data_IF_062840489539
#
_entry.id   IF_062840489539
#
_cell.length_a   1.000
_cell.length_b   1.000
_cell.length_c   1.000
_cell.angle_alpha   90.00
_cell.angle_beta   90.00
_cell.angle_gamma   90.00
#
_symmetry.space_group_name_H-M   'P 1'
#
loop_
_entity.id
_entity.type
_entity.pdbx_description
1 polymer ?
#
# COMPACT_ATOMS: atom_id res chain seq x y z
N UNK A 1 -13.26 11.73 -9.50
CA UNK A 1 -12.24 10.86 -9.00
C UNK A 1 -10.91 11.43 -8.23
N UNK A 2 -10.26 12.79 -8.74
CA UNK A 2 -9.69 13.01 -7.66
C UNK A 2 -9.64 13.55 -6.33
N UNK A 3 -11.49 13.93 -5.99
CA UNK A 3 -11.71 14.04 -4.76
C UNK A 3 -11.70 12.67 -3.90
N UNK A 4 -12.08 11.99 -4.36
CA UNK A 4 -11.99 10.59 -3.53
C UNK A 4 -10.33 10.48 -2.95
N UNK A 5 -9.73 10.18 -4.11
CA UNK A 5 -8.13 10.08 -4.23
C UNK A 5 -7.30 10.81 -3.19
N UNK A 6 -8.10 12.19 -3.11
CA UNK A 6 -7.67 12.92 -2.12
C UNK A 6 -8.17 12.67 -0.83
N UNK A 7 -9.24 12.10 -0.45
CA UNK A 7 -10.09 11.44 0.74
C UNK A 7 -8.83 10.18 1.29
N UNK A 8 -8.96 9.42 0.44
CA UNK A 8 -7.47 8.41 0.85
C UNK A 8 -6.53 8.73 1.51
N UNK A 9 -5.85 9.56 0.62
CA UNK A 9 -4.56 10.21 0.86
C UNK A 9 -4.34 10.72 2.37
N UNK A 10 -5.50 12.17 2.57
CA UNK A 10 -5.59 11.84 4.20
C UNK A 10 -5.87 11.14 5.45
N UNK A 11 -6.69 9.90 4.65
CA UNK A 11 -6.99 8.50 5.92
C UNK A 11 -5.53 7.75 5.53
N UNK A 12 -5.17 8.11 4.82
CA UNK A 12 -3.69 7.08 4.93
C UNK A 12 -2.70 7.73 5.17
N UNK A 13 -2.47 9.28 5.62
CA UNK A 13 -1.63 10.01 5.95
C UNK A 13 -0.41 10.33 5.50
N UNK A 14 -1.12 10.67 3.62
CA UNK A 14 0.12 11.03 2.24
C UNK A 14 0.43 12.46 2.77
N UNK A 15 1.44 12.45 1.89
CA UNK A 15 2.33 13.88 1.73
C UNK A 15 3.34 13.65 1.15
N UNK A 16 3.44 15.06 -0.02
CA UNK A 16 4.49 15.21 -0.63
C UNK A 16 5.91 15.02 -0.36
N UNK A 17 6.26 15.43 1.18
CA UNK A 17 7.38 14.99 2.07
C UNK A 17 7.43 14.15 3.03
N UNK A 18 8.70 13.04 2.91
CA UNK A 18 8.34 12.47 4.07
C UNK A 18 8.19 13.23 5.13
N UNK A 19 7.47 12.91 5.71
CA UNK A 19 7.33 12.82 7.25
C UNK A 19 7.18 11.65 8.28
N UNK A 20 7.34 11.06 9.49
CA UNK A 20 7.41 10.19 10.59
C UNK A 20 5.57 10.11 10.78
N UNK A 21 4.61 11.13 10.02
CA UNK A 21 3.88 11.21 10.99
C UNK A 21 3.07 11.43 9.51
N UNK A 22 3.36 11.01 8.55
CA UNK A 22 2.90 10.57 7.03
C UNK A 22 3.62 9.58 6.49
N UNK A 23 3.47 8.29 7.05
CA UNK A 23 4.52 7.37 6.62
C UNK A 23 4.63 6.60 5.30
N UNK A 24 2.88 7.26 4.60
CA UNK A 24 2.98 6.69 2.99
C UNK A 24 2.98 7.21 2.04
N UNK A 25 3.28 6.92 1.11
CA UNK A 25 3.33 7.38 -0.62
C UNK A 25 2.68 7.02 -1.54
N UNK A 26 1.49 7.85 -2.21
CA UNK A 26 0.72 6.82 -3.17
C UNK A 26 1.71 6.67 -4.51
N UNK A 27 1.58 5.65 -5.51
CA UNK A 27 2.05 5.39 -6.49
C UNK A 27 1.22 4.73 -7.38
N UNK A 28 1.84 4.98 -8.88
CA UNK A 28 0.76 4.05 -9.88
C UNK A 28 1.97 2.95 -10.09
N UNK A 29 0.96 1.64 -10.12
CA UNK A 29 1.67 0.50 -9.87
C UNK A 29 0.89 -0.16 -11.25
N UNK A 30 1.51 -0.80 -12.30
CA UNK A 30 0.96 -2.24 -13.10
C UNK A 30 0.40 -3.28 -12.47
N UNK A 31 -0.83 -3.81 -11.99
CA UNK A 31 -0.88 -4.90 -12.04
C UNK A 31 -1.59 -6.29 -12.84
N UNK A 32 -1.41 -7.69 -12.78
CA UNK A 32 -2.43 -8.71 -13.71
C UNK A 32 -3.55 -8.79 -12.75
N UNK A 33 -4.77 -8.30 -13.63
CA UNK A 33 -6.29 -8.73 -12.87
C UNK A 33 -6.14 -10.59 -13.04
N UNK A 34 -7.23 -10.82 -12.23
CA UNK A 34 -7.91 -12.61 -12.39
C UNK A 34 -7.27 -13.04 -13.77
N UNK A 35 -7.85 -12.05 -14.75
CA UNK A 35 -7.78 -13.00 -16.16
C UNK A 35 -6.51 -12.55 -17.30
N UNK A 36 -5.00 -12.04 -16.58
CA UNK A 36 -3.87 -11.51 -16.99
C UNK A 36 -4.45 -10.39 -17.93
N UNK A 37 -5.10 -9.86 -17.67
CA UNK A 37 -5.47 -8.06 -17.98
C UNK A 37 -4.48 -7.12 -16.90
N UNK A 38 -3.64 -6.52 -18.07
CA UNK A 38 -2.87 -5.32 -17.54
C UNK A 38 -3.95 -4.19 -16.75
N UNK A 39 -3.58 -3.64 -15.84
CA UNK A 39 -4.32 -2.51 -15.41
C UNK A 39 -3.04 -1.82 -14.81
N UNK A 40 -3.28 -0.07 -14.73
CA UNK A 40 -2.88 1.02 -13.79
C UNK A 40 -3.54 1.03 -12.67
N UNK A 41 -2.83 0.69 -11.42
CA UNK A 41 -4.01 0.96 -10.30
C UNK A 41 -3.08 1.88 -9.27
N UNK A 42 -3.53 2.61 -8.43
CA UNK A 42 -2.88 3.41 -7.23
C UNK A 42 -2.47 2.13 -6.15
N UNK A 43 -1.40 2.31 -5.48
CA UNK A 43 -1.26 1.87 -3.65
C UNK A 43 -0.39 2.86 -3.29
N UNK A 44 -1.24 2.47 -2.40
CA UNK A 44 0.26 3.36 -0.92
C UNK A 44 1.21 2.39 -0.70
N UNK A 45 2.26 3.14 -0.29
CA UNK A 45 3.68 2.38 -0.10
C UNK A 45 4.69 2.83 1.21
N UNK A 46 4.08 1.99 2.17
CA UNK A 46 5.19 2.58 3.84
C UNK A 46 6.33 2.83 3.11
N UNK A 47 6.68 4.47 3.80
CA UNK A 47 8.28 4.57 3.61
C UNK A 47 9.40 4.62 4.60
N UNK A 48 8.73 3.91 5.82
CA UNK A 48 9.40 3.74 6.84
C UNK A 48 10.76 2.42 6.88
N UNK A 49 10.75 2.39 8.01
CA UNK A 49 12.75 1.39 7.86
C UNK A 49 12.21 0.20 7.82
N UNK A 50 11.80 -1.15 7.43
CA UNK A 50 11.21 -1.95 7.71
C UNK A 50 12.50 -2.89 7.88
N UNK A 51 13.47 -2.71 8.56
CA UNK A 51 14.69 -3.65 8.50
C UNK A 51 14.30 -4.00 9.56
N UNK A 52 14.70 -5.57 9.82
CA UNK A 52 14.28 -6.33 11.47
C UNK A 52 12.60 -7.26 11.32
N UNK A 53 12.06 -6.75 10.40
CA UNK A 53 10.41 -6.68 10.31
C UNK A 53 10.21 -8.36 9.52
N UNK A 54 9.24 -9.26 9.81
CA UNK A 54 9.04 -10.37 9.43
C UNK A 54 8.08 -10.04 8.01
N UNK A 55 8.69 -10.57 7.00
CA UNK A 55 8.49 -10.13 5.51
C UNK A 55 6.69 -11.51 5.60
N UNK A 56 5.64 -10.99 5.03
CA UNK A 56 4.73 -12.31 5.14
C UNK A 56 4.88 -12.45 3.35
N UNK A 57 5.24 -14.02 3.73
CA UNK A 57 5.60 -14.43 2.05
C UNK A 57 4.41 -14.70 1.70
N UNK A 58 4.10 -14.21 0.21
CA UNK A 58 2.82 -14.07 -0.79
C UNK A 58 2.70 -13.02 -1.01
N UNK A 59 2.50 -12.84 0.38
CA UNK A 59 1.77 -10.98 0.26
C UNK A 59 0.16 -11.18 1.31
N UNK A 60 -0.29 -12.39 1.56
CA UNK A 60 -1.90 -12.34 1.65
C UNK A 60 -1.59 -12.38 3.49
N UNK A 61 -2.25 -11.28 4.11
CA UNK A 61 -2.33 -10.87 5.15
C UNK A 61 -3.19 -11.35 5.85
N UNK A 62 -4.64 -11.46 5.41
CA UNK A 62 -5.70 -12.61 5.57
C UNK A 62 -5.34 -14.13 6.06
N UNK A 63 -4.44 -14.63 5.16
CA UNK A 63 -4.04 -16.12 5.55
C UNK A 63 -3.31 -16.04 7.25
N UNK A 64 -1.87 -14.83 6.70
CA UNK A 64 -1.23 -14.51 7.78
C UNK A 64 -1.74 -14.38 9.02
N UNK A 65 -2.65 -13.79 9.45
CA UNK A 65 -3.21 -13.18 10.65
C UNK A 65 -4.30 -14.66 10.86
N UNK A 66 -4.57 -15.34 10.15
CA UNK A 66 -5.66 -16.42 10.23
C UNK A 66 -4.68 -17.71 11.30
N UNK A 67 -3.34 -17.66 10.60
CA UNK A 67 -2.23 -18.55 11.60
C UNK A 67 -1.52 -18.18 12.50
N UNK A 68 -1.29 -16.69 12.37
CA UNK A 68 -0.74 -16.34 13.39
C UNK A 68 -1.57 -15.82 14.80
N UNK A 69 -2.59 -15.92 14.88
CA UNK A 69 -3.62 -15.98 15.61
C UNK A 69 -3.81 -17.35 16.23
#
# INVERSE_FOLDING_TARGET
MEHLLAVLDEYEGVSDSYSPEFPYKRKKTNVFLEKGTLSDVWVYVYQGNTHGLKPIPKGDYLDYLKRNR
#
